data_IF_351954633604
#
_entry.id   IF_351954633604
#
_cell.length_a   1.000
_cell.length_b   1.000
_cell.length_c   1.000
_cell.angle_alpha   90.00
_cell.angle_beta   90.00
_cell.angle_gamma   90.00
#
_symmetry.space_group_name_H-M   'P 1'
#
loop_
_entity.id
_entity.type
_entity.pdbx_description
1 polymer ?
#
# COMPACT_ATOMS: atom_id res chain seq x y z
N UNK A 1 7.14 17.32 18.28
CA UNK A 1 7.68 16.19 17.57
C UNK A 1 7.05 16.90 15.92
N UNK A 2 8.02 16.08 15.01
CA UNK A 2 7.84 16.70 13.92
C UNK A 2 6.95 15.70 12.91
N UNK A 3 7.53 14.34 13.23
CA UNK A 3 7.49 13.42 12.50
C UNK A 3 7.14 12.17 13.30
N UNK A 4 6.55 11.33 13.21
CA UNK A 4 6.14 10.41 13.38
C UNK A 4 6.49 9.26 12.22
N UNK A 5 7.14 8.59 12.25
CA UNK A 5 7.39 7.16 11.02
C UNK A 5 6.83 5.35 11.84
N UNK A 6 5.89 5.12 11.03
CA UNK A 6 4.99 3.82 11.85
C UNK A 6 5.41 2.61 11.26
N UNK A 7 6.68 1.83 11.59
CA UNK A 7 6.98 0.54 10.85
C UNK A 7 6.69 -0.73 11.53
N UNK A 8 5.33 -1.16 10.91
CA UNK A 8 4.83 -2.74 11.30
C UNK A 8 5.78 -3.92 11.08
N UNK A 9 6.20 -4.60 12.07
CA UNK A 9 7.38 -5.76 12.19
C UNK A 9 6.55 -6.86 12.49
N UNK A 10 6.62 -8.08 11.73
CA UNK A 10 6.16 -9.46 12.12
C UNK A 10 7.08 -10.83 11.61
N UNK A 11 7.68 -11.27 13.04
CA UNK A 11 8.25 -12.63 12.64
C UNK A 11 9.91 -11.85 11.45
N UNK A 12 10.16 -10.71 12.28
CA UNK A 12 11.53 -10.20 11.38
C UNK A 12 12.98 -10.47 11.87
N UNK A 13 13.12 -11.53 13.09
CA UNK A 13 14.28 -11.50 13.79
C UNK A 13 15.60 -11.96 13.32
N UNK A 14 14.65 -13.22 11.80
CA UNK A 14 16.32 -13.30 11.04
C UNK A 14 16.15 -12.48 9.48
N UNK A 15 17.03 -12.86 9.20
CA UNK A 15 17.61 -12.22 7.63
C UNK A 15 18.39 -10.63 7.62
N UNK A 16 18.33 -10.31 9.16
CA UNK A 16 18.86 -8.47 8.85
C UNK A 16 18.08 -7.30 8.34
N UNK A 17 16.94 -7.83 8.01
CA UNK A 17 15.70 -6.77 7.28
C UNK A 17 15.37 -5.75 8.40
N UNK A 18 14.72 -6.27 9.63
CA UNK A 18 14.63 -5.18 10.51
C UNK A 18 15.68 -4.17 10.85
N UNK A 19 16.85 -4.89 10.74
CA UNK A 19 18.26 -3.98 11.38
C UNK A 19 18.38 -3.24 10.39
N UNK A 20 18.51 -3.50 9.03
CA UNK A 20 18.83 -2.43 7.78
C UNK A 20 17.72 -1.48 8.07
N UNK A 21 16.32 -1.68 8.36
CA UNK A 21 15.23 -0.49 8.19
C UNK A 21 15.60 0.30 9.75
N UNK A 22 15.99 -0.11 10.45
CA UNK A 22 16.13 0.34 11.71
C UNK A 22 17.07 1.34 11.73
N UNK A 23 17.91 0.59 11.35
CA UNK A 23 18.97 1.79 10.91
C UNK A 23 19.12 3.15 9.68
N UNK A 24 18.23 2.84 8.83
CA UNK A 24 17.98 3.92 7.91
C UNK A 24 17.66 4.78 8.44
N UNK A 25 16.54 4.33 9.60
CA UNK A 25 15.61 5.61 10.07
C UNK A 25 16.38 6.25 10.96
N UNK A 26 17.14 5.24 11.58
CA UNK A 26 17.95 6.16 12.51
C UNK A 26 19.38 7.18 12.19
N UNK A 27 19.98 6.94 10.71
CA UNK A 27 20.79 7.46 10.25
C UNK A 27 20.07 8.64 9.13
N UNK A 28 18.51 9.31 9.55
CA UNK A 28 17.93 10.27 9.09
C UNK A 28 18.84 11.51 9.14
N UNK A 29 18.95 12.24 8.10
CA UNK A 29 19.21 13.80 8.46
C UNK A 29 18.71 14.69 9.07
N UNK A 30 17.69 14.48 9.36
CA UNK A 30 16.44 15.29 10.41
C UNK A 30 16.84 15.10 12.16
N UNK A 31 16.49 15.86 12.82
CA UNK A 31 16.63 15.25 14.15
C UNK A 31 17.76 15.84 15.00
N UNK A 32 19.10 16.86 14.44
CA UNK A 32 19.55 16.79 15.07
C UNK A 32 20.46 18.39 15.05
N UNK A 33 20.03 19.02 14.39
CA UNK A 33 19.74 20.89 14.12
C UNK A 33 20.88 20.92 12.86
N UNK A 34 21.41 19.63 12.32
CA UNK A 34 22.35 20.33 11.56
C UNK A 34 22.26 19.90 9.70
N UNK A 35 20.52 19.48 9.78
CA UNK A 35 20.27 19.65 8.09
C UNK A 35 19.93 21.35 7.78
N UNK A 36 20.36 21.51 6.35
CA UNK A 36 20.26 22.57 5.83
C UNK A 36 18.85 23.18 5.88
N UNK A 37 17.56 22.62 6.03
CA UNK A 37 16.16 22.73 6.65
C UNK A 37 16.26 23.33 7.76
N UNK A 38 16.58 22.34 8.68
CA UNK A 38 16.32 22.71 10.16
C UNK A 38 17.19 24.22 10.13
N UNK A 39 18.35 24.31 10.07
CA UNK A 39 19.56 25.69 10.14
C UNK A 39 18.20 26.83 9.17
N UNK A 40 17.82 27.00 7.88
CA UNK A 40 16.95 27.60 7.58
C UNK A 40 15.60 28.29 8.42
N UNK A 41 14.95 26.88 9.13
CA UNK A 41 13.56 27.35 9.82
C UNK A 41 14.09 27.82 11.62
N UNK A 42 15.50 27.63 11.66
CA UNK A 42 15.64 27.74 13.35
C UNK A 42 14.80 26.69 14.11
N UNK A 43 14.36 25.50 13.60
CA UNK A 43 14.22 24.76 14.68
C UNK A 43 14.50 23.23 14.25
N UNK A 44 14.61 22.38 15.26
CA UNK A 44 14.77 21.06 14.96
C UNK A 44 13.91 20.07 14.62
N UNK A 45 13.64 19.60 13.65
CA UNK A 45 12.85 18.82 12.80
C UNK A 45 12.87 17.08 14.06
N UNK A 46 12.38 17.31 15.31
CA UNK A 46 12.39 16.02 15.72
C UNK A 46 11.61 14.84 15.67
N UNK A 47 11.87 13.81 15.35
CA UNK A 47 11.05 12.54 14.86
C UNK A 47 11.00 11.40 15.96
N UNK A 48 10.29 10.60 15.82
CA UNK A 48 10.38 9.11 16.47
C UNK A 48 9.78 8.04 15.09
N UNK A 49 10.53 7.42 15.90
CA UNK A 49 10.18 5.61 15.12
C UNK A 49 9.09 4.86 16.30
N UNK A 50 8.26 4.22 15.57
CA UNK A 50 6.88 3.49 16.67
C UNK A 50 7.20 2.28 15.51
N UNK A 51 7.69 1.37 16.34
CA UNK A 51 8.70 -0.11 15.99
C UNK A 51 7.56 -0.78 16.37
N UNK A 52 6.37 -1.05 15.71
CA UNK A 52 5.26 -2.05 15.92
C UNK A 52 5.29 -3.24 15.70
N UNK A 53 5.51 -4.32 16.87
CA UNK A 53 5.61 -5.73 15.82
C UNK A 53 4.16 -6.22 16.36
N UNK A 54 3.77 -6.90 15.26
CA UNK A 54 2.22 -7.73 15.13
C UNK A 54 2.08 -9.31 15.69
N UNK A 55 2.37 -9.20 17.06
CA UNK A 55 2.27 -10.45 17.66
C UNK A 55 3.28 -11.69 17.63
N UNK A 56 4.80 -11.34 17.13
CA UNK A 56 5.69 -12.00 16.20
C UNK A 56 5.58 -13.30 17.40
N UNK A 57 6.19 -14.28 16.96
CA UNK A 57 6.45 -15.42 17.74
C UNK A 57 8.02 -16.09 18.08
N UNK A 58 8.73 -15.28 17.02
CA UNK A 58 10.43 -14.94 17.11
C UNK A 58 10.69 -14.00 18.16
N UNK A 59 12.06 -13.90 17.72
CA UNK A 59 12.68 -12.74 18.81
C UNK A 59 12.38 -11.03 18.20
N UNK A 60 11.36 -10.75 17.39
CA UNK A 60 11.76 -9.75 17.00
C UNK A 60 10.86 -8.66 17.90
N UNK A 61 10.48 -9.03 18.78
CA UNK A 61 9.48 -7.85 19.78
C UNK A 61 10.76 -7.33 20.91
N UNK A 62 11.42 -8.66 20.71
CA UNK A 62 12.92 -7.88 21.56
C UNK A 62 13.79 -7.55 21.43
N UNK A 63 14.10 -7.82 19.83
CA UNK A 63 14.96 -7.00 19.36
C UNK A 63 14.45 -5.26 19.13
N UNK A 64 13.34 -5.32 18.75
CA UNK A 64 12.64 -3.70 18.79
C UNK A 64 12.95 -3.42 20.45
N UNK A 65 12.52 -4.15 21.42
CA UNK A 65 12.88 -3.37 22.59
C UNK A 65 14.39 -2.89 23.02
N UNK A 66 15.20 -3.52 22.61
CA UNK A 66 16.62 -3.47 22.58
C UNK A 66 17.14 -2.13 21.80
N UNK A 67 16.34 -1.60 20.87
CA UNK A 67 16.23 -0.21 20.10
C UNK A 67 15.89 0.76 20.86
N UNK A 68 14.57 0.78 21.46
CA UNK A 68 14.51 1.51 22.60
C UNK A 68 15.10 2.12 23.32
N UNK A 69 15.96 0.72 23.81
CA UNK A 69 16.90 0.88 25.08
C UNK A 69 17.70 1.79 24.66
N UNK A 70 18.75 1.22 23.22
CA UNK A 70 19.52 2.29 22.61
C UNK A 70 19.37 3.52 22.58
N UNK A 71 18.31 3.84 22.19
CA UNK A 71 17.96 5.31 21.30
C UNK A 71 16.85 5.89 22.22
N UNK A 72 16.43 6.59 23.71
CA UNK A 72 15.64 6.74 24.14
C UNK A 72 14.98 7.95 23.73
N UNK A 73 13.45 8.57 23.74
CA UNK A 73 12.98 9.38 23.24
C UNK A 73 12.67 9.16 21.83
N UNK A 74 13.72 8.30 20.70
CA UNK A 74 14.01 8.32 19.14
C UNK A 74 12.82 7.17 19.10
N UNK A 75 13.38 5.88 19.60
CA UNK A 75 12.40 4.59 19.40
C UNK A 75 11.21 4.91 20.23
N UNK A 76 10.55 3.95 20.16
CA UNK A 76 9.30 3.39 20.70
C UNK A 76 8.84 2.06 20.17
N UNK A 77 9.13 0.93 20.92
CA UNK A 77 8.86 -0.45 20.80
C UNK A 77 6.89 -0.55 21.23
N UNK A 78 6.37 -1.03 20.12
CA UNK A 78 4.41 -1.28 20.40
C UNK A 78 4.55 -2.78 19.98
N UNK A 79 3.54 -3.39 20.60
CA UNK A 79 3.02 -4.57 20.35
C UNK A 79 1.56 -5.04 20.07
N UNK A 80 1.47 -5.61 19.38
CA UNK A 80 -0.28 -5.94 18.98
C UNK A 80 -0.47 -6.91 19.95
N UNK A 81 -1.57 -7.25 21.00
CA UNK A 81 -1.86 -8.12 22.03
C UNK A 81 -2.30 -9.51 20.35
N UNK A 82 -2.36 -9.22 19.44
CA UNK A 82 -2.77 -10.58 18.44
C UNK A 82 -2.53 -10.18 17.28
N UNK A 83 -2.21 -10.69 16.68
CA UNK A 83 -1.64 -10.83 14.97
C UNK A 83 -3.18 -10.22 14.45
N UNK A 84 -2.88 -9.22 13.95
CA UNK A 84 -3.93 -7.81 13.19
C UNK A 84 -3.35 -7.51 11.71
N UNK A 85 -2.41 -8.50 11.52
CA UNK A 85 -1.93 -7.84 10.37
C UNK A 85 -0.76 -6.51 10.02
N UNK A 86 -0.38 -5.62 8.61
CA UNK A 86 0.11 -4.76 8.89
C UNK A 86 -0.97 -3.43 8.99
N UNK A 87 -2.26 -3.55 8.64
CA UNK A 87 -3.39 -2.71 9.14
C UNK A 87 -3.26 -2.52 10.62
N UNK A 88 -3.26 -3.63 11.45
CA UNK A 88 -3.35 -3.23 12.67
C UNK A 88 -2.79 -2.46 13.46
N UNK A 89 -1.35 -2.82 13.08
CA UNK A 89 -0.10 -2.90 13.81
C UNK A 89 -0.19 -0.85 13.08
N UNK A 90 -0.51 -0.97 11.86
CA UNK A 90 -0.03 0.83 11.42
C UNK A 90 -0.76 1.30 12.43
N UNK A 91 -2.57 0.97 12.61
CA UNK A 91 -3.18 1.91 13.61
C UNK A 91 -2.74 1.85 14.87
N UNK A 92 -2.16 0.62 15.70
CA UNK A 92 -1.63 0.66 17.10
C UNK A 92 -0.22 2.27 16.65
N UNK A 93 0.33 2.35 15.83
CA UNK A 93 0.86 3.10 15.55
C UNK A 93 0.66 4.79 15.93
N UNK A 94 -0.40 4.30 14.47
CA UNK A 94 -1.18 6.34 14.54
C UNK A 94 -1.59 6.66 15.81
N UNK A 95 -2.40 5.56 16.52
CA UNK A 95 -2.90 5.81 18.23
C UNK A 95 -1.96 6.40 18.93
N UNK A 96 -0.96 5.94 18.28
CA UNK A 96 0.66 6.47 19.46
C UNK A 96 1.54 7.38 18.71
N UNK A 97 1.43 7.99 17.76
CA UNK A 97 1.53 8.80 17.07
C UNK A 97 1.37 10.39 17.75
N UNK A 98 2.93 10.93 17.51
CA UNK A 98 2.53 12.18 18.37
C UNK A 98 2.90 13.81 17.49
N UNK A 99 3.81 13.41 16.48
CA UNK A 99 4.07 13.93 15.55
C UNK A 99 3.43 14.74 14.64
N UNK A 100 3.80 15.80 14.04
CA UNK A 100 3.03 16.66 12.91
C UNK A 100 2.27 15.98 11.70
N UNK A 101 3.41 15.27 11.56
CA UNK A 101 3.82 14.56 10.20
C UNK A 101 3.72 12.62 10.28
N UNK A 102 2.91 12.13 9.77
CA UNK A 102 2.90 10.56 9.92
C UNK A 102 3.28 10.06 8.88
N UNK A 103 4.58 9.21 8.75
CA UNK A 103 5.38 8.79 7.81
C UNK A 103 4.96 7.02 8.29
N UNK A 104 4.99 6.08 7.07
CA UNK A 104 4.66 4.91 7.06
C UNK A 104 5.92 3.94 6.52
N UNK A 105 6.76 2.90 6.71
CA UNK A 105 8.11 2.55 6.62
C UNK A 105 7.73 0.90 6.42
N UNK A 106 7.51 -0.12 5.81
CA UNK A 106 7.42 -1.32 5.40
C UNK A 106 9.23 -1.91 6.34
N UNK A 107 8.44 -3.05 7.18
CA UNK A 107 10.01 -3.55 7.83
C UNK A 107 10.75 -4.44 7.21
N UNK A 108 10.81 -4.31 6.18
CA UNK A 108 11.40 -4.98 5.56
C UNK A 108 12.40 -3.97 3.81
N UNK A 109 11.59 -2.78 4.06
CA UNK A 109 12.28 -1.65 3.05
C UNK A 109 13.36 -1.12 4.16
N UNK A 110 14.00 -0.06 3.19
CA UNK A 110 14.74 1.19 3.77
C UNK A 110 14.15 2.73 2.89
N UNK A 111 15.06 3.69 3.45
CA UNK A 111 14.75 5.01 3.22
C UNK A 111 16.59 5.30 2.92
N UNK A 112 16.46 6.39 2.10
CA UNK A 112 17.29 7.36 1.76
C UNK A 112 18.01 8.05 3.16
N UNK A 113 18.68 8.38 3.31
CA UNK A 113 19.27 9.39 4.56
C UNK A 113 18.31 10.23 4.83
N UNK A 114 18.28 11.44 3.44
CA UNK A 114 17.40 12.41 3.55
C UNK A 114 16.02 12.53 2.86
N UNK A 115 15.63 11.33 3.06
CA UNK A 115 13.90 11.26 2.63
C UNK A 115 13.28 11.87 3.64
N UNK A 116 13.15 11.63 5.22
CA UNK A 116 12.07 12.31 5.21
C UNK A 116 12.20 13.92 5.89
N UNK A 117 13.41 14.75 5.33
CA UNK A 117 14.02 16.02 5.51
C UNK A 117 12.97 16.40 4.46
N UNK A 118 13.49 15.82 3.19
CA UNK A 118 13.35 16.21 1.48
C UNK A 118 11.76 16.10 1.79
N UNK A 119 10.87 15.57 2.35
CA UNK A 119 9.62 15.56 2.02
C UNK A 119 8.85 16.32 3.04
N UNK A 120 9.31 16.37 4.24
CA UNK A 120 8.86 17.56 5.37
C UNK A 120 8.93 19.24 4.92
N UNK A 121 9.93 19.57 4.03
CA UNK A 121 10.90 20.29 3.50
C UNK A 121 9.82 21.02 2.51
N UNK A 122 9.67 20.27 1.56
CA UNK A 122 8.28 19.78 0.51
C UNK A 122 6.77 20.50 1.34
N UNK A 123 6.10 20.00 2.34
CA UNK A 123 5.33 19.69 3.01
C UNK A 123 5.19 21.29 3.31
N UNK A 124 5.69 21.72 4.54
CA UNK A 124 6.10 22.81 5.16
C UNK A 124 5.84 24.01 4.34
N UNK A 125 7.05 23.98 3.26
CA UNK A 125 7.25 25.55 2.03
C UNK A 125 5.80 25.07 0.97
N UNK A 126 5.19 24.16 0.93
CA UNK A 126 3.90 24.31 0.02
C UNK A 126 2.41 24.56 0.97
N UNK A 127 2.29 23.98 1.97
CA UNK A 127 1.33 23.84 2.81
C UNK A 127 0.46 22.38 2.36
N UNK A 128 1.36 22.12 1.82
CA UNK A 128 0.65 20.13 1.29
C UNK A 128 -0.07 19.63 2.46
N UNK A 129 -0.76 18.80 2.16
CA UNK A 129 -1.44 17.41 3.08
C UNK A 129 -1.20 16.22 2.98
N UNK A 130 -0.04 15.90 2.05
CA UNK A 130 0.47 14.85 1.70
C UNK A 130 1.53 14.96 1.00
N UNK A 131 2.97 14.52 1.14
CA UNK A 131 4.05 14.16 0.48
C UNK A 131 4.62 13.49 0.08
N UNK A 132 4.70 12.96 -1.14
CA UNK A 132 4.90 11.86 -1.98
C UNK A 132 6.07 11.79 -2.59
N UNK A 133 7.63 10.67 -2.60
CA UNK A 133 8.40 10.71 -3.36
C UNK A 133 8.15 9.87 -4.71
N UNK A 134 9.20 9.00 -5.17
CA UNK A 134 9.57 7.87 -6.20
C UNK A 134 10.31 6.55 -5.41
N UNK A 135 10.34 5.82 -6.10
CA UNK A 135 11.08 4.67 -4.78
C UNK A 135 11.92 4.04 -6.48
N UNK A 136 13.17 2.99 -5.31
CA UNK A 136 13.83 2.55 -6.28
C UNK A 136 13.59 0.65 -5.98
N UNK A 137 13.12 -0.21 -7.10
CA UNK A 137 13.26 -1.52 -6.69
C UNK A 137 14.47 -2.35 -6.62
N UNK A 138 15.19 -2.89 -5.78
CA UNK A 138 16.08 -3.54 -5.56
C UNK A 138 16.10 -4.78 -4.88
N UNK A 139 16.96 -5.66 -5.08
CA UNK A 139 17.51 -7.10 -5.02
C UNK A 139 18.15 -7.35 -3.69
N UNK A 140 19.20 -6.59 -3.69
CA UNK A 140 19.66 -6.17 -2.45
C UNK A 140 19.93 -5.53 -1.44
N UNK A 141 20.55 -5.54 -0.36
CA UNK A 141 20.69 -4.87 1.31
C UNK A 141 21.08 -3.43 0.63
N UNK A 142 21.11 -2.38 -0.26
CA UNK A 142 22.54 -1.49 -0.77
C UNK A 142 21.85 -0.11 -0.76
N UNK A 143 22.49 0.90 -0.66
CA UNK A 143 22.20 2.56 -1.14
C UNK A 143 22.62 2.80 -2.19
N UNK A 144 22.47 1.53 -3.04
CA UNK A 144 22.77 1.73 -4.74
C UNK A 144 21.55 2.30 -5.69
N UNK A 145 21.66 2.66 -6.84
CA UNK A 145 20.02 3.14 -7.26
C UNK A 145 19.78 1.27 -8.32
N UNK A 146 19.14 1.29 -7.64
CA UNK A 146 17.73 0.12 -8.47
C UNK A 146 17.22 0.52 -9.55
N UNK A 147 15.95 -0.31 -10.02
CA UNK A 147 14.99 -0.03 -10.98
C UNK A 147 14.19 1.31 -10.23
N UNK A 148 14.58 2.39 -11.00
CA UNK A 148 13.64 3.75 -10.41
C UNK A 148 12.41 3.13 -10.73
N UNK A 149 11.07 3.90 -10.26
CA UNK A 149 9.87 3.66 -10.13
C UNK A 149 9.09 5.05 -10.02
N UNK A 150 8.85 5.68 -11.17
CA UNK A 150 7.78 6.80 -10.97
C UNK A 150 6.86 7.09 -10.09
N UNK A 151 6.54 7.23 -8.86
CA UNK A 151 4.89 6.35 -8.31
C UNK A 151 3.92 7.61 -8.59
N UNK A 152 4.10 8.60 -7.98
CA UNK A 152 2.57 9.67 -8.43
C UNK A 152 3.11 10.70 -9.80
N UNK A 153 2.23 10.71 -10.75
CA UNK A 153 3.00 11.74 -11.68
C UNK A 153 2.60 12.97 -11.72
N UNK A 154 3.50 14.21 -11.72
CA UNK A 154 2.97 15.65 -11.84
C UNK A 154 1.93 16.26 -11.83
N UNK A 155 1.05 15.34 -12.67
CA UNK A 155 -0.83 15.81 -13.14
C UNK A 155 -1.62 15.39 -11.96
N UNK A 156 -1.12 14.41 -10.94
CA UNK A 156 -1.67 14.13 -10.11
C UNK A 156 -1.18 15.40 -8.89
N UNK A 157 -0.21 16.11 -8.53
CA UNK A 157 -0.08 16.87 -7.68
C UNK A 157 -0.45 18.35 -7.48
N UNK A 158 -0.39 19.17 -6.78
CA UNK A 158 -0.77 20.66 -6.51
C UNK A 158 -2.13 20.40 -6.12
N UNK A 159 -2.51 21.97 -5.31
CA UNK A 159 -4.10 21.41 -4.86
C UNK A 159 -4.99 20.91 -5.62
N UNK A 160 -5.66 19.99 -5.17
CA UNK A 160 -6.34 18.85 -5.39
C UNK A 160 -8.01 19.25 -6.51
N UNK A 161 -7.89 19.04 -7.26
CA UNK A 161 -9.23 19.28 -7.85
C UNK A 161 -9.93 17.89 -8.73
N UNK A 162 -11.68 17.76 -9.13
CA UNK A 162 -11.87 16.50 -9.56
C UNK A 162 -11.47 15.51 -10.14
N UNK A 163 -10.75 16.26 -11.40
CA UNK A 163 -9.56 15.58 -12.35
C UNK A 163 -8.54 14.80 -11.59
N UNK A 164 -7.81 15.77 -10.73
CA UNK A 164 -6.70 14.61 -9.92
C UNK A 164 -7.21 13.60 -8.69
N UNK A 165 -8.32 13.97 -8.40
CA UNK A 165 -9.07 13.27 -7.35
C UNK A 165 -9.31 11.54 -8.00
N UNK A 166 -10.04 12.22 -9.79
CA UNK A 166 -10.13 10.92 -10.47
C UNK A 166 -8.94 10.09 -10.77
N UNK A 167 -7.72 10.45 -10.87
CA UNK A 167 -6.41 10.12 -11.14
C UNK A 167 -6.32 9.42 -9.91
N UNK A 168 -6.60 9.54 -8.88
CA UNK A 168 -5.86 9.08 -7.35
C UNK A 168 -6.79 8.43 -7.29
N UNK A 169 -7.94 8.28 -7.55
CA UNK A 169 -9.05 6.99 -7.07
C UNK A 169 -8.16 5.93 -7.93
N UNK A 170 -7.82 6.13 -9.09
CA UNK A 170 -7.45 4.87 -10.26
C UNK A 170 -6.16 4.54 -9.58
N UNK A 171 -4.94 5.43 -9.51
CA UNK A 171 -3.81 5.10 -8.97
C UNK A 171 -3.12 6.28 -7.47
N UNK A 172 -3.21 5.39 -6.43
CA UNK A 172 -3.08 6.14 -5.49
C UNK A 172 -1.66 6.30 -5.11
N UNK A 173 -1.07 5.10 -5.53
CA UNK A 173 0.17 4.96 -5.02
C UNK A 173 0.35 4.39 -3.79
N UNK A 174 1.55 3.51 -3.60
CA UNK A 174 2.07 2.89 -2.57
C UNK A 174 1.79 4.27 -1.38
N UNK A 175 1.49 3.69 0.16
CA UNK A 175 1.38 4.73 1.23
C UNK A 175 2.75 4.90 2.05
N UNK A 176 3.67 4.04 1.72
CA UNK A 176 4.92 3.92 2.13
C UNK A 176 6.19 4.97 1.97
N UNK A 177 5.70 5.84 0.57
CA UNK A 177 6.74 6.61 -0.37
C UNK A 177 6.02 7.96 0.32
N UNK A 178 5.37 7.92 1.37
CA UNK A 178 4.60 9.69 1.46
C UNK A 178 4.72 9.72 2.92
N UNK A 179 4.30 11.31 3.64
CA UNK A 179 3.95 11.70 4.47
C UNK A 179 2.89 12.55 4.49
N UNK A 180 1.95 12.17 5.85
CA UNK A 180 0.63 12.86 5.62
C UNK A 180 0.57 13.60 6.80
N UNK A 181 -0.63 14.97 6.72
CA UNK A 181 -0.32 15.61 7.84
C UNK A 181 -1.41 14.78 8.83
N UNK A 182 -0.98 14.57 10.25
CA UNK A 182 -1.71 14.13 11.33
C UNK A 182 -3.05 14.53 11.36
N UNK A 183 -3.06 15.85 11.04
CA UNK A 183 -4.68 16.58 11.45
C UNK A 183 -5.64 16.11 10.33
N UNK A 184 -4.90 15.99 8.78
CA UNK A 184 -5.87 15.45 8.06
C UNK A 184 -6.02 13.90 8.44
N UNK A 185 -5.43 13.04 8.78
CA UNK A 185 -5.57 11.85 9.21
C UNK A 185 -6.71 12.04 10.15
N UNK A 186 -6.77 12.74 11.46
CA UNK A 186 -7.46 12.93 12.72
C UNK A 186 -9.05 13.28 12.45
N UNK A 187 -9.17 14.64 11.43
CA UNK A 187 -10.00 14.78 10.98
C UNK A 187 -11.07 14.17 10.22
N UNK A 188 -10.65 13.48 9.38
CA UNK A 188 -11.10 12.17 8.26
C UNK A 188 -11.34 10.95 9.55
N UNK A 189 -11.11 10.73 10.60
CA UNK A 189 -10.91 9.58 11.11
C UNK A 189 -10.00 8.67 10.24
N UNK A 190 -9.03 8.94 9.80
CA UNK A 190 -8.57 7.81 8.68
C UNK A 190 -7.54 6.23 9.35
N UNK A 191 -7.87 5.42 8.97
CA UNK A 191 -7.29 4.12 9.56
C UNK A 191 -7.29 3.24 8.31
N UNK A 192 -6.70 2.08 9.13
CA UNK A 192 -6.92 0.87 8.26
C UNK A 192 -7.43 -0.23 8.43
N UNK A 193 -8.02 -1.01 7.41
CA UNK A 193 -8.86 -2.29 7.54
C UNK A 193 -7.36 -3.10 8.44
N UNK A 194 -8.31 -4.26 9.27
CA UNK A 194 -6.98 -5.11 10.55
C UNK A 194 -7.76 -6.25 10.25
N UNK A 195 -6.60 -7.00 10.28
CA UNK A 195 -6.99 -8.63 10.49
C UNK A 195 -7.17 -9.69 8.84
N UNK A 196 -6.37 -8.38 7.46
CA UNK A 196 -6.38 -9.05 6.44
C UNK A 196 -5.37 -8.30 5.56
N UNK A 197 -5.00 -9.04 3.95
CA UNK A 197 -4.51 -8.22 3.19
C UNK A 197 -4.90 -7.59 2.39
N UNK A 198 -4.10 -6.69 1.78
CA UNK A 198 -4.56 -5.49 1.04
C UNK A 198 -5.33 -4.61 1.83
N UNK A 199 -4.97 -4.00 2.84
CA UNK A 199 -5.80 -3.11 3.65
C UNK A 199 -5.45 -1.84 2.79
N UNK A 200 -3.89 -1.39 2.43
CA UNK A 200 -3.37 -0.28 1.70
C UNK A 200 -4.40 -0.54 0.00
N UNK A 201 -4.95 -1.15 -0.79
CA UNK A 201 -5.74 -1.00 -1.61
C UNK A 201 -6.97 -0.04 -1.15
N UNK A 202 -7.66 -0.53 -0.42
CA UNK A 202 -8.91 0.23 0.10
C UNK A 202 -8.21 1.75 0.94
N UNK A 203 -7.26 1.53 1.87
CA UNK A 203 -7.35 2.94 2.67
C UNK A 203 -6.17 3.80 1.35
N UNK A 204 -5.82 3.41 0.78
CA UNK A 204 -4.84 4.64 -0.29
C UNK A 204 -5.77 5.17 -1.13
N UNK A 205 -6.76 4.75 -1.69
CA UNK A 205 -7.60 5.88 -2.53
C UNK A 205 -8.42 6.85 -1.29
N UNK A 206 -8.72 5.98 -0.52
CA UNK A 206 -9.37 7.25 0.60
C UNK A 206 -9.09 8.19 1.36
N UNK A 207 -7.91 8.29 1.23
CA UNK A 207 -6.32 8.90 2.60
C UNK A 207 -6.50 9.85 1.10
N UNK A 208 -5.84 9.90 -0.09
CA UNK A 208 -5.91 10.42 -0.90
C UNK A 208 -6.60 11.33 -1.34
N UNK A 209 -8.19 11.05 -1.83
CA UNK A 209 -9.23 11.35 -1.48
C UNK A 209 -9.86 12.39 -0.48
N UNK A 210 -9.20 12.14 0.86
CA UNK A 210 -9.68 13.47 2.11
C UNK A 210 -8.66 14.23 2.13
N UNK A 211 -7.78 14.43 1.49
CA UNK A 211 -6.73 15.60 0.97
C UNK A 211 -7.03 16.07 0.30
N UNK A 212 -6.19 17.92 0.58
CA UNK A 212 -6.53 18.67 -0.55
C UNK A 212 -5.72 19.21 -1.01
N UNK A 213 -4.71 18.75 -0.82
CA UNK A 213 -3.38 19.73 -1.63
C UNK A 213 -2.21 18.25 -1.26
N UNK A 214 -1.69 18.07 -3.02
CA UNK A 214 -0.67 17.04 -2.72
C UNK A 214 0.42 17.14 -3.50
N UNK A 215 1.97 17.23 -2.85
CA UNK A 215 3.15 17.56 -3.26
C UNK A 215 4.01 15.94 -3.51
N UNK A 216 5.05 16.40 -4.57
CA UNK A 216 5.51 15.19 -5.05
C UNK A 216 7.06 15.63 -4.72
N UNK A 217 8.11 15.14 -4.08
CA UNK A 217 9.69 15.18 -4.52
C UNK A 217 9.84 14.42 -5.52
N UNK A 218 10.14 14.40 -6.06
CA UNK A 218 10.63 13.84 -8.13
C UNK A 218 11.81 13.17 -7.81
N UNK A 219 12.21 12.73 -6.94
CA UNK A 219 13.28 11.64 -6.35
C UNK A 219 13.12 10.29 -6.02
N UNK A 220 13.71 9.04 -6.24
CA UNK A 220 13.60 7.78 -5.56
C UNK A 220 14.31 7.86 -4.14
N UNK A 221 13.94 8.10 -3.19
CA UNK A 221 13.97 8.19 -1.75
C UNK A 221 13.87 7.10 -0.87
N UNK A 222 12.78 5.95 -1.72
CA UNK A 222 12.29 4.87 -0.80
C UNK A 222 13.06 3.76 -1.64
N UNK A 223 13.45 2.82 -0.83
CA UNK A 223 14.07 1.67 -1.51
C UNK A 223 13.28 0.29 -1.15
N UNK A 224 12.81 -0.34 -2.22
CA UNK A 224 11.64 -1.59 -2.34
C UNK A 224 12.18 -2.52 -2.57
N UNK A 225 12.49 -3.20 -1.37
CA UNK A 225 12.98 -4.90 -1.23
C UNK A 225 12.45 -6.06 -2.00
N UNK A 226 12.79 -6.81 -3.04
CA UNK A 226 12.09 -7.82 -4.02
C UNK A 226 12.44 -9.09 -3.76
N UNK A 227 11.96 -9.25 -2.41
CA UNK A 227 12.05 -10.71 -2.21
C UNK A 227 11.68 -11.73 -2.35
N UNK A 228 12.22 -12.86 -2.98
CA UNK A 228 11.62 -14.05 -3.87
C UNK A 228 10.89 -14.77 -2.45
N UNK A 229 10.88 -14.64 -0.97
CA UNK A 229 10.59 -15.15 -0.23
C UNK A 229 9.43 -13.98 0.31
N UNK A 230 8.81 -13.27 -0.45
CA UNK A 230 8.00 -12.03 0.43
C UNK A 230 6.73 -13.13 0.00
N UNK A 231 5.74 -12.40 0.94
CA UNK A 231 4.18 -13.01 1.46
C UNK A 231 3.03 -12.58 0.40
N UNK A 232 3.91 -11.53 -0.76
CA UNK A 232 2.99 -11.06 -1.90
C UNK A 232 3.04 -12.29 -3.20
N UNK A 233 4.51 -13.23 -2.58
CA UNK A 233 4.45 -13.93 -3.73
C UNK A 233 3.56 -15.46 -3.28
N UNK A 234 3.46 -15.58 -2.53
CA UNK A 234 2.30 -16.61 -1.99
C UNK A 234 0.96 -16.65 -2.04
N UNK A 235 0.28 -17.11 -3.40
CA UNK A 235 -1.02 -16.75 -3.48
C UNK A 235 -1.56 -18.14 -2.72
N UNK A 236 -2.92 -17.74 -1.53
CA UNK A 236 -4.08 -18.70 -1.38
C UNK A 236 -5.19 -17.98 -1.45
N UNK A 237 -6.34 -18.77 -1.45
CA UNK A 237 -7.50 -18.34 -1.51
C UNK A 237 -8.18 -17.40 -0.35
N UNK A 238 -7.72 -17.34 0.54
CA UNK A 238 -7.71 -16.74 1.78
C UNK A 238 -7.18 -15.34 1.54
N UNK A 239 -6.19 -15.00 0.61
CA UNK A 239 -5.40 -14.09 -0.05
C UNK A 239 -6.82 -13.29 -0.93
N UNK A 240 -6.92 -13.75 -1.48
CA UNK A 240 -8.19 -13.92 -2.76
C UNK A 240 -9.81 -13.33 -2.10
N UNK A 241 -10.22 -13.54 -0.74
CA UNK A 241 -11.00 -13.28 -0.65
C UNK A 241 -10.81 -11.87 0.47
N UNK A 242 -9.41 -12.20 0.85
CA UNK A 242 -9.06 -10.69 1.59
C UNK A 242 -9.11 -9.31 0.71
N UNK A 243 -8.90 -10.03 -0.50
CA UNK A 243 -8.74 -8.56 -1.86
C UNK A 243 -10.48 -8.24 -2.00
N UNK A 244 -11.06 -9.40 -2.32
CA UNK A 244 -12.09 -9.06 -2.70
C UNK A 244 -13.35 -7.78 -1.07
N UNK A 245 -12.80 -8.42 -0.06
CA UNK A 245 -13.09 -7.51 1.23
C UNK A 245 -12.36 -6.00 1.17
N UNK A 246 -11.32 -5.75 0.35
CA UNK A 246 -10.57 -4.60 0.22
C UNK A 246 -11.34 -3.75 -0.61
N UNK A 247 -11.76 -4.52 -1.94
CA UNK A 247 -12.45 -3.94 -2.68
C UNK A 247 -14.24 -3.15 -2.01
N UNK A 248 -15.14 -4.56 -1.22
CA UNK A 248 -15.71 -3.87 -0.37
C UNK A 248 -16.00 -2.82 0.45
N UNK A 249 -14.67 -2.77 1.50
CA UNK A 249 -14.45 -1.45 2.20
C UNK A 249 -13.92 -0.50 1.66
N UNK A 250 -13.39 -0.54 0.30
CA UNK A 250 -13.47 0.84 -0.70
C UNK A 250 -14.55 2.03 -1.00
N UNK A 251 -15.11 0.70 -1.36
CA UNK A 251 -17.00 1.08 -1.83
C UNK A 251 -17.83 1.48 -0.41
N UNK A 252 -17.62 1.24 0.26
CA UNK A 252 -18.24 1.32 1.81
C UNK A 252 -17.54 2.81 2.05
N UNK A 253 -16.66 2.62 2.39
CA UNK A 253 -15.91 4.05 2.31
C UNK A 253 -16.33 5.32 1.99
N UNK A 254 -16.43 4.99 0.12
CA UNK A 254 -16.22 5.85 -0.72
C UNK A 254 -17.82 6.73 -0.30
N UNK A 255 -18.77 5.28 -0.10
CA UNK A 255 -20.28 5.56 0.11
C UNK A 255 -20.66 6.81 1.83
N UNK A 256 -19.61 6.52 3.00
CA UNK A 256 -19.68 6.73 4.02
C UNK A 256 -19.05 8.93 3.70
N UNK A 257 -18.46 8.46 3.15
CA UNK A 257 -17.87 9.78 2.60
C UNK A 257 -17.90 10.44 1.35
N UNK A 258 -19.03 10.46 0.39
CA UNK A 258 -19.56 10.79 -0.35
C UNK A 258 -18.72 11.32 -1.74
N UNK A 259 -17.83 9.97 -1.56
CA UNK A 259 -16.55 9.76 -3.11
C UNK A 259 -17.81 8.82 -3.83
N UNK A 260 -18.70 8.39 -3.65
CA UNK A 260 -19.28 7.11 -4.46
C UNK A 260 -19.50 7.73 -5.62
N UNK A 261 -20.66 9.09 -5.67
CA UNK A 261 -21.23 9.50 -6.77
C UNK A 261 -20.15 10.54 -7.63
N UNK A 262 -19.79 11.30 -6.93
CA UNK A 262 -18.71 12.00 -7.83
C UNK A 262 -17.66 11.17 -8.74
N UNK A 263 -16.83 10.08 -8.29
CA UNK A 263 -16.11 9.37 -8.46
C UNK A 263 -16.44 8.32 -8.87
N UNK A 264 -17.60 7.57 -9.22
CA UNK A 264 -18.59 6.19 -9.83
C UNK A 264 -17.82 5.85 -10.91
N UNK A 265 -17.19 6.31 -11.54
CA UNK A 265 -16.98 5.61 -12.95
C UNK A 265 -15.52 5.17 -13.00
N UNK A 266 -14.41 5.80 -11.54
CA UNK A 266 -13.29 5.52 -11.47
C UNK A 266 -13.73 4.41 -10.41
N UNK A 267 -14.36 4.33 -9.32
CA UNK A 267 -14.67 3.79 -8.29
C UNK A 267 -14.77 2.16 -8.95
N UNK A 268 -15.98 2.12 -9.63
CA UNK A 268 -16.53 0.72 -10.31
C UNK A 268 -15.34 0.02 -11.36
N UNK A 269 -14.43 1.27 -11.82
CA UNK A 269 -12.95 0.59 -12.10
C UNK A 269 -11.71 -0.01 -11.21
N UNK A 270 -11.59 0.50 -10.03
CA UNK A 270 -10.77 0.20 -9.28
C UNK A 270 -11.83 -1.12 -8.60
N UNK A 271 -12.65 -1.00 -8.29
CA UNK A 271 -13.44 -2.27 -8.13
C UNK A 271 -13.42 -3.26 -8.78
N UNK A 272 -13.74 -3.12 -9.90
CA UNK A 272 -13.73 -4.48 -11.30
C UNK A 272 -12.55 -5.07 -11.17
N UNK A 273 -10.92 -3.82 -10.88
CA UNK A 273 -9.41 -4.69 -11.07
C UNK A 273 -9.53 -5.24 -9.76
N UNK A 274 -9.71 -4.57 -8.77
CA UNK A 274 -9.40 -5.24 -7.44
C UNK A 274 -9.85 -6.28 -6.67
N UNK A 275 -11.00 -5.97 -6.97
CA UNK A 275 -12.62 -7.23 -6.16
C UNK A 275 -12.66 -8.35 -7.26
N UNK A 276 -12.26 -8.15 -8.73
CA UNK A 276 -13.15 -9.02 -9.58
C UNK A 276 -11.72 -9.59 -10.45
N UNK A 277 -11.05 -8.68 -11.88
CA UNK A 277 -10.04 -9.31 -12.52
C UNK A 277 -9.01 -9.68 -11.13
N UNK A 278 -8.42 -8.84 -10.94
CA UNK A 278 -6.99 -9.14 -10.14
C UNK A 278 -7.55 -10.61 -9.48
N UNK A 279 -8.87 -10.39 -8.57
CA UNK A 279 -8.63 -11.99 -8.07
C UNK A 279 -9.52 -13.39 -8.72
N UNK A 280 -9.97 -12.81 -9.86
CA UNK A 280 -10.33 -14.02 -10.73
C UNK A 280 -9.10 -14.75 -11.35
N UNK A 281 -7.87 -13.91 -11.95
CA UNK A 281 -6.63 -14.19 -12.38
C UNK A 281 -6.17 -14.62 -11.44
N UNK A 282 -5.30 -14.19 -10.49
CA UNK A 282 -4.72 -15.08 -9.01
C UNK A 282 -5.41 -15.93 -8.91
N UNK A 283 -6.63 -16.05 -8.24
CA UNK A 283 -7.72 -17.33 -7.74
C UNK A 283 -6.72 -18.31 -8.71
N UNK A 284 -7.02 -18.54 -10.30
CA UNK A 284 -6.56 -19.31 -11.17
C UNK A 284 -5.63 -19.68 -11.52
N UNK A 285 -4.16 -18.98 -11.21
CA UNK A 285 -3.06 -19.56 -11.24
C UNK A 285 -2.17 -19.45 -10.11
N UNK A 286 -2.57 -19.59 -8.95
CA UNK A 286 -1.77 -19.78 -8.15
C UNK A 286 -2.76 -20.12 -6.83
N UNK A 287 -3.82 -21.01 -6.78
CA UNK A 287 -5.12 -21.63 -5.69
C UNK A 287 -4.97 -23.04 -6.51
N UNK A 288 -4.16 -23.88 -5.31
CA UNK A 288 -3.93 -25.35 -6.01
C UNK A 288 -5.52 -26.33 -5.88
N UNK A 289 -5.73 -25.95 -5.48
CA UNK A 289 -7.90 -26.69 -5.14
C UNK A 289 -8.73 -25.51 -5.22
N UNK A 290 -9.12 -25.39 -6.51
CA UNK A 290 -9.96 -24.13 -6.96
C UNK A 290 -11.31 -24.57 -6.75
N UNK A 291 -12.41 -23.89 -6.16
CA UNK A 291 -13.61 -24.48 -6.16
C UNK A 291 -14.79 -23.71 -6.87
N UNK A 292 -15.58 -23.94 -8.05
CA UNK A 292 -16.78 -23.27 -8.68
C UNK A 292 -17.62 -22.35 -8.29
N UNK A 293 -17.74 -22.62 -6.79
CA UNK A 293 -18.15 -22.07 -5.74
C UNK A 293 -18.00 -20.64 -5.38
N UNK A 294 -16.88 -20.63 -5.44
CA UNK A 294 -15.91 -18.98 -5.33
C UNK A 294 -15.73 -18.78 -6.48
N UNK A 295 -16.07 -19.17 -7.60
CA UNK A 295 -15.92 -18.22 -8.75
C UNK A 295 -17.65 -17.47 -9.29
N UNK A 296 -18.30 -18.74 -8.61
CA UNK A 296 -19.87 -17.94 -8.58
C UNK A 296 -19.89 -16.95 -7.72
N UNK A 297 -19.32 -17.01 -6.84
CA UNK A 297 -19.27 -15.98 -5.52
C UNK A 297 -18.39 -14.40 -6.13
N UNK A 298 -17.41 -14.56 -6.47
CA UNK A 298 -17.31 -13.47 -7.23
C UNK A 298 -17.42 -12.85 -8.23
N UNK A 299 -18.82 -13.60 -8.94
CA UNK A 299 -19.14 -13.39 -10.26
C UNK A 299 -20.10 -12.46 -9.41
N UNK A 300 -21.29 -12.98 -8.46
CA UNK A 300 -22.35 -12.73 -7.85
C UNK A 300 -22.02 -11.39 -6.87
N UNK A 301 -20.78 -10.96 -6.50
CA UNK A 301 -20.38 -10.02 -5.94
C UNK A 301 -19.84 -8.73 -7.19
N UNK A 302 -19.77 -9.07 -7.98
CA UNK A 302 -19.22 -7.70 -9.35
C UNK A 302 -20.61 -7.19 -9.56
N UNK A 303 -21.18 -8.18 -10.17
CA UNK A 303 -22.71 -8.42 -10.36
C UNK A 303 -23.54 -7.24 -9.65
N UNK A 304 -23.54 -7.39 -8.36
CA UNK A 304 -24.17 -6.96 -7.28
C UNK A 304 -23.93 -5.46 -7.04
N UNK A 305 -22.71 -5.22 -7.00
CA UNK A 305 -22.20 -4.01 -7.08
C UNK A 305 -21.94 -3.11 -8.32
N UNK A 306 -21.83 -3.66 -9.27
CA UNK A 306 -21.72 -2.84 -10.47
C UNK A 306 -22.12 -3.76 -11.54
N UNK A 307 -23.49 -3.89 -11.93
CA UNK A 307 -23.38 -5.02 -12.77
C UNK A 307 -22.99 -4.57 -14.36
N UNK A 308 -22.74 -2.83 -14.69
CA UNK A 308 -22.31 -3.14 -16.46
C UNK A 308 -20.83 -2.50 -15.83
N UNK A 309 -19.91 -3.20 -15.53
CA UNK A 309 -18.77 -2.92 -15.16
C UNK A 309 -17.55 -3.57 -16.45
N UNK A 310 -18.41 -3.79 -17.43
CA UNK A 310 -17.66 -4.13 -18.42
C UNK A 310 -17.87 -2.94 -19.80
N UNK A 311 -18.46 -1.99 -19.47
CA UNK A 311 -18.93 -1.03 -20.10
C UNK A 311 -17.68 0.26 -19.76
N UNK A 312 -17.41 0.35 -18.56
CA UNK A 312 -16.94 1.28 -17.92
C UNK A 312 -15.73 1.96 -18.79
N UNK A 313 -15.62 2.49 -19.47
CA UNK A 313 -14.51 2.85 -20.57
C UNK A 313 -12.95 2.42 -19.90
N UNK A 314 -12.40 2.94 -18.62
CA UNK A 314 -11.26 2.58 -17.99
C UNK A 314 -11.26 1.01 -17.93
N UNK A 315 -12.04 -0.04 -17.87
CA UNK A 315 -12.24 -1.43 -18.49
C UNK A 315 -11.88 -1.75 -19.68
N UNK A 316 -12.44 -0.82 -20.26
CA UNK A 316 -12.19 -1.65 -21.64
C UNK A 316 -10.72 -0.58 -22.33
N UNK A 317 -10.19 0.03 -21.67
CA UNK A 317 -8.81 0.36 -22.54
C UNK A 317 -7.68 -0.23 -21.27
N UNK A 318 -7.51 -0.65 -20.21
CA UNK A 318 -6.66 -1.61 -19.41
C UNK A 318 -7.10 -2.61 -19.60
N UNK A 319 -8.09 -3.71 -20.11
CA UNK A 319 -7.27 -4.87 -19.93
C UNK A 319 -7.61 -5.34 -21.42
N UNK A 320 -6.84 -6.30 -21.91
CA UNK A 320 -6.43 -6.89 -23.16
C UNK A 320 -7.78 -7.91 -23.88
N UNK A 321 -8.06 -8.38 -24.95
CA UNK A 321 -8.99 -8.98 -25.38
C UNK A 321 -9.01 -9.97 -24.96
N UNK A 322 -7.92 -11.21 -24.59
CA UNK A 322 -7.45 -12.28 -23.64
C UNK A 322 -8.87 -12.05 -22.63
N UNK A 323 -8.31 -10.98 -21.67
CA UNK A 323 -8.51 -10.84 -20.19
C UNK A 323 -10.43 -10.65 -20.59
N UNK A 324 -10.68 -9.49 -21.41
CA UNK A 324 -12.03 -9.51 -21.34
C UNK A 324 -13.33 -10.46 -21.82
N UNK A 325 -12.49 -11.66 -23.28
CA UNK A 325 -12.97 -12.51 -23.48
C UNK A 325 -13.13 -13.74 -22.89
N UNK A 326 -12.18 -13.63 -21.42
CA UNK A 326 -12.30 -15.05 -20.48
C UNK A 326 -12.94 -14.43 -19.79
N UNK A 327 -13.31 -12.89 -18.80
CA UNK A 327 -14.45 -12.28 -17.86
C UNK A 327 -15.52 -12.44 -18.82
N UNK A 328 -16.06 -12.09 -19.64
CA UNK A 328 -17.00 -12.79 -20.41
C UNK A 328 -17.05 -13.80 -20.57
N UNK A 329 -16.80 -14.82 -20.66
CA UNK A 329 -16.76 -16.14 -20.90
C UNK A 329 -17.78 -17.13 -18.71
N UNK A 330 -16.65 -16.22 -18.05
CA UNK A 330 -16.94 -16.22 -16.41
C UNK A 330 -18.40 -15.44 -16.67
N UNK A 331 -18.62 -14.47 -16.74
CA UNK A 331 -20.28 -14.14 -17.21
C UNK A 331 -21.15 -14.97 -17.32
N UNK A 332 -20.33 -15.72 -18.02
CA UNK A 332 -21.90 -16.27 -18.86
C UNK A 332 -22.01 -17.39 -18.38
N UNK A 333 -20.83 -18.10 -17.23
CA UNK A 333 -20.58 -19.48 -17.01
C UNK A 333 -19.51 -19.95 -16.05
N UNK A 334 -20.25 -19.63 -14.43
CA UNK A 334 -18.19 -19.70 -14.02
C UNK A 334 -17.58 -21.71 -14.14
N UNK A 335 -18.65 -22.31 -14.57
CA UNK A 335 -17.47 -24.24 -14.79
C UNK A 335 -17.85 -24.21 -15.98
N UNK A 336 -18.17 -23.10 -17.31
CA UNK A 336 -17.12 -23.10 -18.57
C UNK A 336 -16.49 -22.41 -18.90
N UNK A 337 -16.09 -21.13 -18.21
CA UNK A 337 -15.11 -20.88 -17.80
C UNK A 337 -14.10 -21.43 -17.45
N UNK A 338 -14.19 -22.18 -15.92
CA UNK A 338 -13.08 -22.95 -15.36
C UNK A 338 -12.54 -24.00 -16.67
N UNK A 339 -13.43 -24.90 -16.89
CA UNK A 339 -12.63 -25.81 -17.81
C UNK A 339 -12.66 -25.39 -19.43
N UNK A 340 -12.81 -23.98 -19.84
CA UNK A 340 -11.94 -23.73 -21.05
C UNK A 340 -10.83 -22.85 -20.31
N UNK A 341 -10.19 -22.20 -18.86
CA UNK A 341 -9.18 -21.92 -18.61
C UNK A 341 -8.36 -23.20 -18.23
N UNK A 342 -8.73 -24.56 -17.89
CA UNK A 342 -7.88 -25.47 -17.41
C UNK A 342 -7.27 -26.10 -18.76
N UNK A 343 -8.16 -26.16 -19.93
CA UNK A 343 -7.81 -26.55 -21.22
C UNK A 343 -6.22 -25.54 -21.81
N UNK A 344 -7.16 -24.06 -21.41
CA UNK A 344 -5.91 -23.32 -22.02
C UNK A 344 -4.40 -23.14 -21.61
N UNK A 345 -4.63 -23.32 -20.21
CA UNK A 345 -3.35 -23.39 -19.46
C UNK A 345 -2.45 -24.70 -19.90
N UNK A 346 -3.16 -26.00 -19.57
CA UNK A 346 -2.97 -27.21 -20.46
C UNK A 346 -2.64 -27.15 -21.67
N UNK A 347 -2.73 -26.61 -22.65
CA UNK A 347 -2.70 -26.48 -24.05
C UNK A 347 -1.31 -25.72 -23.83
N UNK A 348 -1.18 -24.60 -23.02
CA UNK A 348 0.45 -23.68 -22.89
C UNK A 348 1.41 -23.97 -22.74
N UNK A 349 1.05 -24.85 -21.56
CA UNK A 349 2.16 -25.84 -20.81
C UNK A 349 3.07 -26.81 -21.99
N UNK A 350 1.83 -27.51 -22.97
CA UNK A 350 2.19 -28.68 -23.50
C UNK A 350 3.10 -27.67 -25.33
N UNK A 351 2.67 -26.60 -25.45
CA UNK A 351 3.05 -26.53 -26.80
C UNK A 351 3.78 -25.20 -27.13
N UNK A 352 3.93 -24.34 -26.19
CA UNK A 352 4.66 -22.96 -25.63
C UNK A 352 5.63 -23.04 -24.64
N UNK A 353 5.96 -23.97 -23.93
CA UNK A 353 7.25 -24.25 -22.86
C UNK A 353 7.16 -23.46 -21.88
N UNK A 354 6.79 -23.97 -20.29
CA UNK A 354 6.82 -22.62 -19.09
C UNK A 354 7.00 -21.16 -19.94
N UNK A 355 5.99 -20.65 -19.95
CA UNK A 355 5.41 -19.03 -20.09
C UNK A 355 5.14 -18.68 -18.65
N UNK A 356 6.19 -18.02 -18.18
CA UNK A 356 5.88 -17.71 -16.72
C UNK A 356 4.66 -16.34 -16.66
#
# INVERSE_FOLDING_TARGET
>A
MKLSIIVPFYQMAQDGKLKYCMESLLNQTIGNGESAAERAAGEVYDYEILAVDDCSKDDTYVMLKQYEADHPGRVRALQTPVNKRQGGARNLGLANATGEWIGFMDGDDWAAPDMFEKLIVKGETTGADVVGCDLHQVHEHTMEIGTIVNANTMDQTGVLDPEKYKKLMLNPCSMVIKIYRRSVIAENKLTFPEGMFYEDNCAGPVWMLSCKHFEKVEEPLYYYYQDQSSTTHFISEQKCLDRMRAGELLVEQCRQRGFYEPYHTELEFAFAKLYYMNTLFTYMIGVKRQRISFLEELKRGILREFPDFRENPYYQKEFDAEQKKLASLHMKSSLLFYVYYKALTAYRRLFHGQGR
#
